data_IF_230811253401
#
_entry.id   IF_230811253401
#
_cell.length_a   1.000
_cell.length_b   1.000
_cell.length_c   1.000
_cell.angle_alpha   90.00
_cell.angle_beta   90.00
_cell.angle_gamma   90.00
#
_symmetry.space_group_name_H-M   'P 1'
#
loop_
_entity.id
_entity.type
_entity.pdbx_description
1 polymer ?
#
# COMPACT_ATOMS: atom_id res chain seq x y z
N UNK A 1 23.13 -10.70 3.86
CA UNK A 1 23.27 -9.15 3.72
C UNK A 1 23.43 -8.11 4.81
N UNK A 2 24.66 -7.96 4.85
CA UNK A 2 25.21 -7.44 6.60
C UNK A 2 24.31 -6.15 6.74
N UNK A 3 23.51 -5.73 8.06
CA UNK A 3 22.54 -4.44 8.40
C UNK A 3 23.30 -2.94 8.27
N UNK A 4 23.43 -2.47 8.00
CA UNK A 4 24.06 -1.30 7.66
C UNK A 4 23.45 -0.20 8.82
N UNK A 5 23.73 -0.14 10.17
CA UNK A 5 23.47 0.50 10.89
C UNK A 5 23.83 1.66 10.61
N UNK A 6 23.47 2.53 10.04
CA UNK A 6 24.08 4.43 10.19
C UNK A 6 24.47 4.78 11.50
N UNK A 7 25.65 4.33 12.40
CA UNK A 7 25.24 5.50 13.57
C UNK A 7 25.95 6.69 13.46
N UNK A 8 24.97 7.90 13.34
CA UNK A 8 25.33 8.95 13.09
C UNK A 8 25.85 9.59 14.82
N UNK A 9 27.08 10.07 14.96
CA UNK A 9 27.92 10.80 16.06
C UNK A 9 27.71 11.99 16.08
N UNK A 10 26.70 12.62 16.93
CA UNK A 10 26.82 13.80 16.93
C UNK A 10 27.15 14.08 18.66
N UNK A 11 28.72 14.53 18.13
CA UNK A 11 29.28 15.01 19.39
C UNK A 11 28.78 16.26 20.34
N UNK A 12 27.87 15.99 21.18
CA UNK A 12 27.36 17.03 22.11
C UNK A 12 28.18 16.98 23.44
N UNK A 13 28.93 18.38 24.15
CA UNK A 13 29.57 17.94 25.27
C UNK A 13 28.89 17.87 26.34
N UNK A 14 29.41 16.75 27.01
CA UNK A 14 28.26 16.20 28.35
C UNK A 14 27.12 15.05 28.14
N UNK A 15 26.78 14.69 26.81
CA UNK A 15 25.98 13.90 26.99
C UNK A 15 25.96 12.79 25.77
N UNK A 16 26.33 11.67 25.23
CA UNK A 16 26.18 10.65 23.89
C UNK A 16 24.60 10.85 23.68
N UNK A 17 24.13 11.30 23.05
CA UNK A 17 22.71 11.02 22.78
C UNK A 17 22.58 9.93 21.80
N UNK A 18 22.49 8.48 21.98
CA UNK A 18 22.32 7.48 20.64
C UNK A 18 20.50 8.02 20.14
N UNK A 19 20.64 8.34 18.90
CA UNK A 19 19.60 9.03 17.86
C UNK A 19 18.88 7.48 16.80
N UNK A 20 18.59 6.74 17.41
CA UNK A 20 18.10 5.56 16.81
C UNK A 20 17.14 6.38 15.19
N UNK A 21 18.03 6.29 14.49
CA UNK A 21 16.83 6.61 13.38
C UNK A 21 16.03 5.21 12.78
N UNK A 22 14.68 5.24 12.96
CA UNK A 22 13.83 4.07 12.93
C UNK A 22 13.91 4.75 10.89
N UNK A 23 14.76 3.66 10.30
CA UNK A 23 14.67 3.41 9.00
C UNK A 23 13.75 2.58 8.57
N UNK A 24 12.71 2.84 7.87
CA UNK A 24 11.43 2.31 7.18
C UNK A 24 12.11 1.96 5.68
N UNK A 25 12.51 0.75 5.15
CA UNK A 25 12.56 0.65 4.23
C UNK A 25 11.54 -0.35 3.51
N UNK A 26 11.42 -0.14 2.15
CA UNK A 26 10.38 -0.53 0.88
C UNK A 26 11.00 -2.21 0.21
N UNK A 27 10.54 -2.81 0.11
CA UNK A 27 11.21 -3.84 -0.60
C UNK A 27 10.28 -4.36 -1.30
N UNK A 28 10.71 -4.64 -2.57
CA UNK A 28 9.63 -5.16 -3.95
C UNK A 28 9.69 -6.90 -3.68
N UNK A 29 8.79 -7.20 -3.47
CA UNK A 29 8.41 -8.86 -3.86
C UNK A 29 7.35 -9.01 -4.34
N UNK A 30 6.72 -9.97 -4.52
CA UNK A 30 5.63 -10.67 -4.63
C UNK A 30 4.63 -11.52 -3.64
N UNK A 31 3.70 -12.43 -4.19
CA UNK A 31 2.44 -13.11 -3.53
C UNK A 31 2.89 -14.24 -3.15
N UNK A 32 4.12 -14.71 -3.08
CA UNK A 32 4.86 -15.67 -2.33
C UNK A 32 5.34 -15.24 -1.04
N UNK A 33 5.82 -13.92 -1.02
CA UNK A 33 6.27 -13.70 0.28
C UNK A 33 5.40 -13.68 1.66
N UNK A 34 6.27 -14.14 2.15
CA UNK A 34 5.32 -14.68 3.64
C UNK A 34 4.93 -13.56 4.52
N UNK A 35 5.45 -12.10 4.85
CA UNK A 35 5.35 -10.85 5.16
C UNK A 35 4.05 -10.34 4.44
N UNK A 36 4.57 -10.59 3.16
CA UNK A 36 3.26 -9.90 1.91
C UNK A 36 1.75 -10.88 3.12
N UNK A 37 1.73 -11.98 2.79
CA UNK A 37 0.64 -12.84 3.10
C UNK A 37 0.64 -12.40 4.49
N UNK A 38 0.93 -12.42 5.66
CA UNK A 38 0.70 -12.25 6.78
C UNK A 38 -0.06 -10.75 6.78
N UNK A 39 0.40 -10.10 6.34
CA UNK A 39 -0.28 -8.52 6.11
C UNK A 39 -1.60 -8.34 5.62
N UNK A 40 -1.87 -9.21 4.02
CA UNK A 40 -3.05 -9.46 3.95
C UNK A 40 -3.49 -9.80 4.41
N UNK A 41 -3.57 -11.00 5.55
CA UNK A 41 -4.48 -11.73 6.19
C UNK A 41 -5.17 -11.12 7.48
N UNK A 42 -4.00 -9.78 7.80
CA UNK A 42 -4.56 -8.46 8.63
C UNK A 42 -5.60 -7.84 8.16
N UNK A 43 -5.15 -7.76 6.64
CA UNK A 43 -6.10 -6.51 5.59
C UNK A 43 -7.18 -6.95 5.98
N UNK A 44 -7.50 -8.54 5.43
CA UNK A 44 -8.90 -9.46 4.81
C UNK A 44 -9.23 -9.18 6.29
N UNK A 45 -8.80 -9.22 7.57
CA UNK A 45 -9.78 -9.09 8.34
C UNK A 45 -10.27 -7.98 9.20
N UNK A 46 -9.64 -6.35 8.72
CA UNK A 46 -9.95 -5.47 9.08
C UNK A 46 -11.04 -5.51 7.93
N UNK A 47 -10.90 -5.41 6.87
CA UNK A 47 -11.58 -5.00 5.58
C UNK A 47 -13.23 -5.87 6.33
N UNK A 48 -13.14 -7.36 6.70
CA UNK A 48 -14.31 -8.74 6.87
C UNK A 48 -15.14 -7.41 8.32
N UNK A 49 -14.52 -6.37 9.37
CA UNK A 49 -14.91 -5.51 9.90
C UNK A 49 -15.75 -5.11 9.52
N UNK A 50 -15.26 -4.03 8.63
CA UNK A 50 -15.82 -2.98 8.00
C UNK A 50 -16.86 -2.92 7.08
N UNK A 51 -16.56 -4.06 6.10
CA UNK A 51 -17.63 -4.04 5.30
C UNK A 51 -18.95 -4.84 5.72
N UNK A 52 -18.72 -5.52 6.68
CA UNK A 52 -20.01 -6.20 7.28
C UNK A 52 -20.64 -7.60 6.01
N UNK A 53 -22.00 -7.14 5.70
CA UNK A 53 -22.63 -7.83 5.00
C UNK A 53 -22.04 -7.57 3.36
N UNK A 54 -21.31 -6.92 2.94
CA UNK A 54 -20.68 -6.46 2.09
C UNK A 54 -19.84 -7.36 1.26
N UNK A 55 -18.71 -7.71 2.47
CA UNK A 55 -17.64 -8.88 2.26
C UNK A 55 -17.59 -10.16 1.74
N UNK A 56 -18.95 -10.42 1.61
CA UNK A 56 -18.58 -11.73 0.35
C UNK A 56 -18.59 -11.30 -1.36
N UNK A 57 -18.91 -10.25 -1.61
CA UNK A 57 -18.96 -9.43 -2.55
C UNK A 57 -17.82 -9.19 -2.98
N UNK A 58 -16.61 -8.74 -2.20
CA UNK A 58 -15.10 -8.46 -2.55
C UNK A 58 -13.83 -9.46 -1.94
N UNK A 59 -14.21 -10.35 -1.58
CA UNK A 59 -13.65 -11.38 -1.09
C UNK A 59 -12.72 -12.24 -2.14
N UNK A 60 -13.76 -12.66 -3.67
CA UNK A 60 -13.03 -13.09 -5.05
C UNK A 60 -12.42 -12.13 -5.50
N UNK A 61 -12.40 -10.91 -5.16
CA UNK A 61 -11.40 -10.16 -6.08
C UNK A 61 -10.14 -9.65 -5.00
N UNK A 62 -9.98 -10.19 -3.96
CA UNK A 62 -8.70 -9.99 -3.26
C UNK A 62 -7.81 -10.82 -3.10
N UNK A 63 -7.82 -12.15 -4.36
CA UNK A 63 -6.96 -13.41 -4.39
C UNK A 63 -5.49 -12.56 -4.12
N UNK A 64 -4.76 -13.01 -4.14
CA UNK A 64 -3.55 -12.12 -4.09
C UNK A 64 -2.59 -13.13 -5.45
N UNK A 65 -3.06 -14.91 -5.61
CA UNK A 65 -2.17 -15.40 -6.37
C UNK A 65 -1.76 -15.44 -6.92
N UNK A 66 -1.86 -14.76 -8.06
CA UNK A 66 -2.09 -13.73 -9.65
C UNK A 66 -1.05 -12.15 -9.05
N UNK A 67 -0.64 -11.89 -7.98
CA UNK A 67 0.26 -10.75 -7.93
C UNK A 67 1.27 -10.78 -7.81
N UNK A 68 2.20 -10.03 -9.05
CA UNK A 68 3.38 -10.07 -9.91
C UNK A 68 4.14 -9.35 -8.65
N UNK A 69 3.50 -8.25 -8.41
CA UNK A 69 4.16 -7.09 -7.75
C UNK A 69 3.95 -6.24 -6.90
N UNK A 70 4.50 -6.98 -5.66
CA UNK A 70 4.07 -5.88 -4.37
C UNK A 70 5.31 -5.99 -3.45
N UNK A 71 5.03 -4.82 -2.30
CA UNK A 71 6.01 -4.36 -1.65
C UNK A 71 5.62 -4.78 -0.25
N UNK A 72 6.90 -4.46 0.64
CA UNK A 72 6.65 -4.73 2.16
C UNK A 72 7.46 -3.67 2.50
N UNK A 73 6.82 -2.71 3.48
CA UNK A 73 7.85 -1.51 4.30
C UNK A 73 8.24 -2.58 5.69
N UNK A 74 9.23 -2.40 5.78
CA UNK A 74 9.99 -2.93 6.74
C UNK A 74 10.03 -1.75 8.41
N UNK A 75 10.13 -1.84 9.50
CA UNK A 75 11.00 -1.06 10.04
C UNK A 75 11.77 -1.85 11.17
N UNK A 76 13.11 -1.62 10.85
CA UNK A 76 13.93 -2.55 11.82
C UNK A 76 13.65 -4.22 11.82
N UNK A 77 13.52 -4.44 10.47
CA UNK A 77 12.86 -5.74 10.37
C UNK A 77 11.68 -6.21 10.45
N UNK A 78 11.05 -5.61 10.95
CA UNK A 78 9.61 -5.96 11.62
C UNK A 78 8.38 -5.56 9.91
N UNK A 79 7.93 -6.37 9.41
CA UNK A 79 6.98 -5.65 8.68
C UNK A 79 5.85 -5.37 9.39
N UNK A 80 5.86 -4.05 8.35
CA UNK A 80 4.61 -3.05 8.98
C UNK A 80 3.68 -2.48 8.20
N UNK A 81 3.58 -2.86 6.96
CA UNK A 81 2.43 -2.58 5.84
C UNK A 81 3.05 -3.15 4.73
N UNK A 82 2.03 -3.26 3.79
CA UNK A 82 2.19 -3.77 2.46
C UNK A 82 1.24 -2.73 1.46
N UNK A 83 1.31 -3.04 0.23
CA UNK A 83 0.76 -2.93 -1.27
C UNK A 83 1.19 -3.67 -2.07
N UNK A 84 0.17 -3.43 -3.35
CA UNK A 84 0.51 -4.55 -4.73
C UNK A 84 0.11 -3.47 -5.75
N UNK A 85 -0.09 -3.65 -6.36
CA UNK A 85 -0.31 -3.41 -8.05
C UNK A 85 -0.18 -4.68 -9.32
N UNK A 86 -1.28 -4.68 -9.89
CA UNK A 86 -1.73 -5.95 -10.73
C UNK A 86 -2.21 -5.17 -12.42
N UNK A 87 -1.98 -5.47 -13.17
CA UNK A 87 -1.69 -5.35 -14.36
C UNK A 87 -3.67 -5.19 -14.84
N UNK A 88 -4.39 -4.03 -15.31
CA UNK A 88 -5.80 -4.14 -15.29
C UNK A 88 -6.01 -3.87 -17.00
N UNK A 89 -5.12 -3.12 -17.74
CA UNK A 89 -5.17 -2.58 -19.06
C UNK A 89 -4.06 -2.82 -19.36
N UNK A 90 -3.81 -2.63 -20.77
CA UNK A 90 -2.66 -2.25 -21.57
C UNK A 90 -1.79 -0.81 -21.07
N UNK A 91 -2.62 0.02 -20.58
CA UNK A 91 -1.66 1.11 -20.30
C UNK A 91 -1.89 1.39 -18.52
N UNK A 92 -2.94 0.69 -17.71
CA UNK A 92 -3.49 0.82 -16.57
C UNK A 92 -3.08 -0.27 -15.95
N UNK A 93 -3.09 0.17 -14.42
CA UNK A 93 -2.65 -0.58 -13.47
C UNK A 93 -3.15 -0.20 -11.75
N UNK A 94 -3.53 -1.56 -11.59
CA UNK A 94 -4.95 -1.47 -10.58
C UNK A 94 -3.66 -1.09 -8.86
N UNK A 95 -4.15 -0.26 -8.00
CA UNK A 95 -2.87 -0.47 -7.18
C UNK A 95 -4.18 -1.41 -5.98
N UNK A 96 -3.66 -2.07 -4.91
CA UNK A 96 -4.48 -3.30 -4.36
C UNK A 96 -3.73 -3.60 -3.36
N UNK A 97 -4.39 -4.49 -2.24
CA UNK A 97 -4.17 -4.70 -0.97
C UNK A 97 -2.53 -3.83 0.08
N UNK A 98 -3.23 -2.18 0.09
CA UNK A 98 -2.88 -1.68 0.65
C UNK A 98 -2.56 -1.93 1.84
N UNK A 99 -1.98 -2.07 3.13
CA UNK A 99 -2.71 -1.91 4.58
C UNK A 99 -1.10 -1.12 5.04
N UNK A 100 -1.19 -0.86 6.52
CA UNK A 100 -0.09 -0.67 7.41
C UNK A 100 -0.96 -1.01 8.72
N UNK A 101 -0.07 -1.68 9.77
CA UNK A 101 -0.78 -2.15 11.00
C UNK A 101 -0.97 -1.48 11.63
N UNK A 102 -2.27 -1.22 12.57
CA UNK A 102 -2.84 0.13 13.49
C UNK A 102 -1.47 1.06 14.24
N UNK A 103 -0.76 -0.07 14.72
CA UNK A 103 0.26 1.06 15.27
C UNK A 103 1.05 1.80 14.76
N UNK A 104 1.30 1.52 13.39
CA UNK A 104 2.26 2.45 12.81
C UNK A 104 1.42 3.42 11.59
N UNK A 105 -0.19 3.20 11.83
CA UNK A 105 -0.74 4.31 11.05
C UNK A 105 -0.21 6.12 11.15
N UNK A 106 -0.78 6.68 10.39
CA UNK A 106 -0.53 8.35 10.66
C UNK A 106 1.05 8.67 10.58
N UNK A 107 1.64 7.55 10.61
CA UNK A 107 3.46 8.10 10.21
C UNK A 107 3.65 8.09 8.72
N UNK A 108 2.78 8.38 7.99
CA UNK A 108 3.04 8.34 6.62
C UNK A 108 3.55 7.47 5.73
N UNK A 109 3.59 5.82 6.76
CA UNK A 109 3.88 4.68 6.06
C UNK A 109 2.80 4.49 4.57
N UNK A 110 1.77 4.56 4.37
CA UNK A 110 1.11 4.11 3.49
C UNK A 110 1.25 5.03 1.63
N UNK A 111 1.89 6.50 2.31
CA UNK A 111 2.19 7.32 1.07
C UNK A 111 3.75 6.71 0.60
N UNK A 112 4.76 5.83 1.21
CA UNK A 112 5.65 5.70 1.13
C UNK A 112 5.41 4.25 0.18
N UNK A 113 4.67 3.76 0.48
CA UNK A 113 4.05 1.94 -0.26
C UNK A 113 3.27 2.55 -1.40
N UNK A 114 2.82 3.84 -1.32
CA UNK A 114 2.34 3.70 -2.69
C UNK A 114 2.67 4.36 -3.47
N UNK A 115 3.39 5.37 -3.24
CA UNK A 115 4.86 6.05 -4.20
C UNK A 115 5.55 5.16 -4.59
N UNK A 116 6.06 4.20 -3.78
CA UNK A 116 7.16 3.11 -4.04
C UNK A 116 6.33 2.11 -5.41
N UNK A 117 4.96 2.18 -5.29
CA UNK A 117 4.11 1.52 -6.06
C UNK A 117 4.29 1.96 -7.44
N UNK A 118 3.30 3.41 -7.72
CA UNK A 118 3.68 4.42 -8.37
C UNK A 118 5.08 4.53 -9.34
N UNK A 119 6.06 4.63 -8.51
CA UNK A 119 6.94 4.93 -9.02
C UNK A 119 7.41 3.65 -9.70
N UNK A 120 7.32 2.56 -9.87
CA UNK A 120 7.13 0.97 -10.21
C UNK A 120 6.32 0.72 -11.28
N UNK A 121 5.11 1.51 -11.16
CA UNK A 121 4.42 1.14 -12.24
C UNK A 121 4.65 1.77 -13.37
N UNK A 122 5.17 3.22 -13.37
CA UNK A 122 6.03 4.20 -14.46
C UNK A 122 7.57 3.34 -15.13
N UNK A 123 8.58 2.76 -14.43
CA UNK A 123 9.15 1.43 -14.39
C UNK A 123 8.65 1.21 -15.41
N UNK A 124 7.40 0.19 -15.07
CA UNK A 124 7.02 -1.17 -16.12
C UNK A 124 5.76 -0.24 -17.52
N UNK A 125 6.49 1.12 -17.02
CA UNK A 125 5.69 1.58 -18.80
C UNK A 125 3.99 1.86 -18.75
N UNK A 126 3.09 1.53 -17.62
CA UNK A 126 2.06 1.99 -17.02
C UNK A 126 2.17 3.65 -17.42
N UNK A 127 1.27 4.13 -17.69
CA UNK A 127 0.76 5.63 -18.27
C UNK A 127 -0.17 5.64 -16.77
N UNK A 128 -0.96 5.20 -16.02
CA UNK A 128 -2.03 5.76 -15.00
C UNK A 128 -1.79 4.39 -14.04
N UNK A 129 -1.97 4.81 -12.93
CA UNK A 129 -2.44 4.13 -11.59
C UNK A 129 -4.37 3.97 -11.37
N UNK A 130 -4.83 3.04 -11.36
CA UNK A 130 -6.36 3.36 -10.85
C UNK A 130 -6.38 2.25 -9.89
N UNK A 131 -7.41 2.56 -8.68
CA UNK A 131 -7.55 1.59 -7.48
C UNK A 131 -9.11 2.27 -7.21
N UNK A 132 -9.47 0.96 -5.82
CA UNK A 132 -11.07 1.36 -5.63
C UNK A 132 -10.80 0.95 -3.91
N UNK A 133 -11.53 1.86 -3.23
CA UNK A 133 -11.96 1.46 -1.80
C UNK A 133 -13.68 1.68 -1.50
N UNK A 134 -13.71 1.12 -0.32
CA UNK A 134 -14.80 1.40 0.00
C UNK A 134 -15.67 2.56 0.75
N UNK A 135 -16.94 3.68 0.79
CA UNK A 135 -17.12 4.01 1.13
C UNK A 135 -17.11 3.92 2.46
N UNK A 136 -16.76 2.95 3.59
CA UNK A 136 -16.98 3.03 4.66
C UNK A 136 -15.27 3.36 5.20
N UNK A 137 -14.36 3.48 4.34
CA UNK A 137 -13.03 3.59 4.26
C UNK A 137 -12.54 5.05 4.59
N UNK A 138 -13.20 6.23 5.07
CA UNK A 138 -12.21 7.57 5.02
C UNK A 138 -11.10 7.84 5.29
N UNK A 139 -10.17 7.07 5.72
CA UNK A 139 -8.95 7.08 5.60
C UNK A 139 -8.40 7.02 4.72
N UNK A 140 -8.62 5.53 3.72
CA UNK A 140 -8.04 5.57 2.80
C UNK A 140 -8.39 6.44 1.54
N UNK A 141 -9.90 7.17 1.70
CA UNK A 141 -10.23 8.16 0.82
C UNK A 141 -9.21 9.48 1.08
N UNK A 142 -9.14 9.48 2.00
CA UNK A 142 -8.60 10.69 2.76
C UNK A 142 -7.12 10.60 1.85
N UNK A 143 -6.10 9.35 2.37
CA UNK A 143 -4.81 9.13 1.64
C UNK A 143 -4.45 9.19 -0.07
N UNK A 144 -5.79 8.77 -0.74
CA UNK A 144 -5.66 9.01 -2.22
C UNK A 144 -6.12 10.01 -2.79
N UNK A 145 -6.98 10.81 -1.84
CA UNK A 145 -7.05 12.17 -2.28
C UNK A 145 -5.73 13.18 -2.30
N UNK A 146 -4.99 13.39 -1.20
CA UNK A 146 -3.88 13.71 -0.59
C UNK A 146 -2.70 13.26 -1.55
N UNK A 147 -2.71 12.39 -2.57
CA UNK A 147 -1.69 11.96 -2.89
C UNK A 147 -1.70 12.24 -4.44
N UNK A 148 -2.56 12.87 -4.91
CA UNK A 148 -3.19 13.28 -6.28
C UNK A 148 -3.97 12.78 -6.93
N UNK A 149 -4.97 11.50 -6.16
CA UNK A 149 -5.84 10.29 -7.24
C UNK A 149 -7.32 11.44 -7.29
N UNK A 150 -7.85 11.71 -8.52
CA UNK A 150 -9.23 12.07 -8.18
C UNK A 150 -10.18 10.84 -8.91
N UNK A 151 -11.52 11.08 -7.85
CA UNK A 151 -12.54 10.01 -8.26
C UNK A 151 -13.01 9.59 -9.79
N UNK A 152 -13.19 8.71 -9.90
CA UNK A 152 -13.98 8.49 -11.45
C UNK A 152 -14.75 7.92 -11.34
N UNK A 153 -15.95 7.61 -12.23
CA UNK A 153 -16.54 6.48 -12.13
C UNK A 153 -16.02 5.01 -11.73
N UNK A 154 -17.12 4.29 -11.15
CA UNK A 154 -16.77 3.11 -10.99
C UNK A 154 -16.42 2.21 -12.24
N UNK A 155 -15.41 1.09 -12.30
CA UNK A 155 -15.30 0.36 -12.89
C UNK A 155 -15.35 -1.41 -12.73
N UNK A 156 -15.02 -2.12 -14.13
CA UNK A 156 -15.05 -3.48 -14.12
C UNK A 156 -16.30 -4.13 -13.09
N UNK A 157 -15.38 -4.77 -12.16
CA UNK A 157 -16.23 -5.09 -11.30
C UNK A 157 -16.88 -4.58 -10.26
N UNK A 158 -16.22 -3.14 -10.25
CA UNK A 158 -17.14 -2.09 -9.32
C UNK A 158 -18.39 -1.32 -9.65
N UNK A 159 -18.55 -1.57 -11.31
CA UNK A 159 -19.46 -0.50 -11.39
C UNK A 159 -21.12 -0.09 -11.60
N UNK A 160 -21.37 -1.31 -10.74
CA UNK A 160 -23.04 -1.34 -10.13
C UNK A 160 -22.73 -1.56 -8.60
N UNK A 161 -21.25 -1.13 -7.77
CA UNK A 161 -21.27 -1.30 -6.77
C UNK A 161 -21.64 0.04 -6.35
N UNK A 162 -22.99 0.26 -4.83
CA UNK A 162 -22.65 2.25 -4.58
C UNK A 162 -22.02 1.71 -3.76
N UNK A 163 -21.35 1.12 -2.90
CA UNK A 163 -20.30 1.38 -2.07
C UNK A 163 -19.50 1.68 -2.15
N UNK A 164 -18.68 1.45 -3.53
CA UNK A 164 -17.19 1.71 -4.01
C UNK A 164 -16.80 2.58 -4.36
N UNK A 165 -16.03 3.45 -4.19
CA UNK A 165 -15.47 4.33 -4.90
C UNK A 165 -13.87 4.12 -5.45
N UNK A 166 -14.18 4.71 -7.26
CA UNK A 166 -12.43 4.41 -7.41
C UNK A 166 -12.08 5.94 -8.27
N UNK A 167 -10.60 5.67 -8.08
CA UNK A 167 -9.76 6.41 -8.32
C UNK A 167 -9.11 5.96 -9.38
N UNK A 168 -8.25 7.57 -10.07
CA UNK A 168 -7.34 7.01 -11.13
C UNK A 168 -6.34 8.39 -10.89
N UNK A 169 -4.59 7.87 -11.19
CA UNK A 169 -3.69 9.05 -11.27
C UNK A 169 -2.97 8.77 -12.26
N UNK A 170 -2.43 9.60 -13.29
CA UNK A 170 -1.52 9.59 -14.33
C UNK A 170 -0.68 9.64 -13.46
N UNK A 171 0.36 8.80 -13.95
CA UNK A 171 1.94 8.73 -13.94
C UNK A 171 2.46 9.82 -14.42
N UNK A 172 3.83 10.51 -14.13
CA UNK A 172 4.34 11.59 -14.82
C UNK A 172 6.06 10.81 -14.97
N UNK A 173 6.09 10.88 -16.48
CA UNK A 173 8.10 9.76 -16.80
C UNK A 173 8.58 10.75 -16.32
#
# INVERSE_FOLDING_TARGET
>A
MKNQVYLLYLNFPNKTKYLYYKMIQIIRTDSHNKDFIELVKKLDADLAEKDGDDHSFYAPFNKIDIIKYAVVAYENENPIGCGAIKQYSPDEIEVKRMYVVPEERGKGIAIKILSALEKWATELSFGKCILETGKKQPEAIALYKKCGYKIIDNYGQYAAVENSICFEKKLSS
#
